data_IF_220999500690
#
_entry.id   IF_220999500690
#
_cell.length_a   1.000
_cell.length_b   1.000
_cell.length_c   1.000
_cell.angle_alpha   90.00
_cell.angle_beta   90.00
_cell.angle_gamma   90.00
#
_symmetry.space_group_name_H-M   'P 1'
#
loop_
_entity.id
_entity.type
_entity.pdbx_description
1 polymer ?
#
# COMPACT_ATOMS: atom_id res chain seq x y z
N UNK A 1 -23.82 1.24 22.89
CA UNK A 1 -22.24 0.96 22.83
C UNK A 1 -21.47 2.02 23.20
N UNK A 2 -20.50 1.72 24.22
CA UNK A 2 -19.40 2.45 24.52
C UNK A 2 -18.32 2.45 23.81
N UNK A 3 -17.13 3.90 23.60
CA UNK A 3 -16.32 3.79 23.01
C UNK A 3 -15.02 2.63 23.08
N UNK A 4 -15.21 1.82 24.26
CA UNK A 4 -14.32 0.53 23.96
C UNK A 4 -14.07 -0.89 23.76
N UNK A 5 -15.28 -0.86 23.06
CA UNK A 5 -15.77 -2.01 22.94
C UNK A 5 -14.85 -2.46 21.42
N UNK A 6 -14.84 -1.53 21.03
CA UNK A 6 -14.25 -1.53 19.39
C UNK A 6 -12.77 -1.21 18.94
N UNK A 7 -11.79 -1.54 20.23
CA UNK A 7 -10.24 -1.25 20.32
C UNK A 7 -9.63 -2.57 20.26
N UNK A 8 -10.37 -4.14 20.13
CA UNK A 8 -10.31 -5.60 20.25
C UNK A 8 -9.25 -5.98 19.30
N UNK A 9 -9.02 -5.25 17.91
CA UNK A 9 -8.99 -5.97 16.73
C UNK A 9 -6.96 -6.35 17.38
N UNK A 10 -6.30 -7.40 17.34
CA UNK A 10 -5.35 -7.55 17.05
C UNK A 10 -4.46 -7.40 16.03
N UNK A 11 -2.83 -6.26 16.10
CA UNK A 11 -2.49 -5.81 15.03
C UNK A 11 -1.77 -7.17 14.76
N UNK A 12 -1.99 -7.46 13.31
CA UNK A 12 -1.08 -9.20 12.92
C UNK A 12 0.37 -8.61 12.40
N UNK A 13 1.21 -8.71 12.69
CA UNK A 13 2.55 -9.22 12.17
C UNK A 13 3.25 -9.54 10.67
N UNK A 14 2.18 -10.66 10.75
CA UNK A 14 2.06 -11.25 9.93
C UNK A 14 1.32 -11.41 8.14
N UNK A 15 -0.09 -10.59 8.55
CA UNK A 15 -0.96 -10.05 7.65
C UNK A 15 -0.41 -8.86 7.34
N UNK A 16 0.22 -7.97 8.29
CA UNK A 16 1.16 -6.91 7.99
C UNK A 16 2.07 -6.78 7.38
N UNK A 17 3.15 -7.59 7.26
CA UNK A 17 4.00 -7.70 7.03
C UNK A 17 3.95 -8.76 5.58
N UNK A 18 3.08 -9.59 5.08
CA UNK A 18 2.67 -10.78 4.78
C UNK A 18 3.78 -11.82 4.65
N UNK A 19 4.09 -12.55 5.65
CA UNK A 19 5.13 -13.23 6.55
C UNK A 19 4.04 -14.80 6.58
N UNK A 20 5.17 -15.80 6.23
CA UNK A 20 4.68 -17.09 6.52
C UNK A 20 4.63 -17.79 8.27
N UNK A 21 3.26 -17.74 8.48
CA UNK A 21 3.10 -18.28 10.06
C UNK A 21 3.72 -19.41 10.37
N UNK A 22 4.20 -20.51 9.26
CA UNK A 22 4.55 -21.72 9.37
C UNK A 22 6.06 -21.96 9.78
N UNK A 23 6.88 -20.67 9.34
CA UNK A 23 7.72 -20.62 9.16
C UNK A 23 8.47 -20.93 10.65
N UNK A 24 9.70 -21.01 10.77
CA UNK A 24 10.35 -21.11 12.23
C UNK A 24 10.60 -19.54 12.51
N UNK A 25 10.84 -19.01 13.84
CA UNK A 25 11.60 -17.99 14.42
C UNK A 25 13.04 -18.08 13.84
N UNK A 26 13.88 -18.37 13.24
CA UNK A 26 15.10 -18.07 12.77
C UNK A 26 15.12 -17.63 11.12
N UNK A 27 14.08 -18.47 10.06
CA UNK A 27 13.39 -18.08 8.90
C UNK A 27 12.83 -17.08 8.83
N UNK A 28 11.84 -16.50 9.48
CA UNK A 28 11.79 -15.28 9.60
C UNK A 28 12.42 -13.98 9.81
N UNK A 29 13.04 -14.29 11.06
CA UNK A 29 14.01 -13.19 10.98
C UNK A 29 15.10 -13.19 10.18
N UNK A 30 15.74 -13.80 9.43
CA UNK A 30 16.04 -13.87 8.28
C UNK A 30 15.54 -13.27 6.56
N UNK A 31 14.40 -13.39 6.41
CA UNK A 31 13.61 -12.67 5.65
C UNK A 31 13.59 -11.04 5.76
N UNK A 32 12.97 -11.05 7.50
CA UNK A 32 13.00 -9.42 7.70
C UNK A 32 14.19 -9.02 7.47
N UNK A 33 15.40 -9.46 8.30
CA UNK A 33 16.50 -8.95 7.91
C UNK A 33 16.86 -8.48 6.44
N UNK A 34 16.88 -9.50 5.76
CA UNK A 34 16.80 -8.95 3.98
C UNK A 34 15.62 -7.59 3.77
N UNK A 35 14.67 -7.49 4.10
CA UNK A 35 13.76 -6.19 3.39
C UNK A 35 14.92 -5.04 4.59
N UNK A 36 14.73 -4.95 5.59
CA UNK A 36 15.90 -4.05 6.03
C UNK A 36 17.42 -3.79 5.33
N UNK A 37 17.58 -4.55 4.93
CA UNK A 37 19.21 -4.82 4.22
C UNK A 37 19.17 -3.71 3.16
N UNK A 38 17.82 -4.52 2.32
CA UNK A 38 17.54 -4.14 0.96
C UNK A 38 16.51 -2.56 0.78
N UNK A 39 16.24 -2.39 2.09
CA UNK A 39 15.50 -0.91 2.06
C UNK A 39 13.81 -1.34 1.60
N UNK A 40 13.46 -2.00 1.86
CA UNK A 40 12.14 -2.51 0.88
C UNK A 40 11.21 -2.32 2.59
N UNK A 41 10.47 -1.49 2.85
CA UNK A 41 9.89 -0.78 3.76
C UNK A 41 8.58 -0.38 3.39
N UNK A 42 7.88 -1.03 2.33
CA UNK A 42 6.60 -0.79 2.07
C UNK A 42 5.38 -1.42 2.86
N UNK A 43 5.35 -1.72 3.64
CA UNK A 43 4.47 -2.08 5.39
C UNK A 43 4.36 -0.82 5.77
N UNK A 44 2.95 -1.18 6.64
CA UNK A 44 2.51 0.15 7.04
C UNK A 44 3.03 0.63 8.37
N UNK A 45 4.11 0.18 8.92
CA UNK A 45 5.14 0.91 9.68
C UNK A 45 6.57 1.23 9.45
N UNK A 46 6.48 0.41 8.15
CA UNK A 46 8.01 1.24 7.71
C UNK A 46 9.05 0.52 8.07
N UNK A 47 10.24 0.54 8.60
CA UNK A 47 11.38 0.01 9.14
C UNK A 47 10.95 -0.21 10.41
N UNK A 48 10.03 0.88 10.63
CA UNK A 48 10.15 0.50 12.94
C UNK A 48 9.36 -0.81 12.72
N UNK A 49 7.89 -1.32 11.90
CA UNK A 49 7.65 -2.12 12.46
C UNK A 49 8.45 -3.75 12.01
N UNK A 50 9.61 -3.56 10.83
CA UNK A 50 9.99 -4.60 10.20
C UNK A 50 11.29 -4.47 11.72
N UNK A 51 11.46 -3.40 12.51
CA UNK A 51 12.20 -3.78 13.37
C UNK A 51 11.74 -4.34 14.87
N UNK A 52 10.46 -4.41 15.04
CA UNK A 52 9.99 -4.49 15.94
C UNK A 52 9.80 -6.25 15.77
N UNK A 53 9.18 -6.79 14.24
CA UNK A 53 8.97 -7.91 14.28
C UNK A 53 10.17 -8.59 13.75
N UNK A 54 10.87 -8.18 13.62
CA UNK A 54 12.23 -8.79 14.03
C UNK A 54 12.59 -9.24 15.41
N UNK A 55 12.36 -8.62 15.99
CA UNK A 55 12.89 -8.59 17.65
C UNK A 55 11.34 -9.42 18.18
N UNK A 56 10.22 -9.72 17.60
CA UNK A 56 9.11 -10.49 18.17
C UNK A 56 9.33 -11.88 17.76
N UNK A 57 9.21 -11.30 16.46
CA UNK A 57 8.79 -12.87 15.72
C UNK A 57 10.10 -13.95 15.72
N UNK A 58 11.59 -13.26 15.84
CA UNK A 58 13.06 -14.29 15.19
C UNK A 58 13.15 -14.59 16.72
N UNK A 59 12.26 -14.13 17.80
CA UNK A 59 12.71 -14.81 19.25
C UNK A 59 11.43 -15.80 19.62
N UNK A 60 12.12 -17.03 20.18
CA UNK A 60 10.82 -18.37 19.61
C UNK A 60 10.04 -18.13 21.33
N UNK A 61 10.64 -16.66 22.06
CA UNK A 61 9.73 -17.22 23.56
C UNK A 61 8.49 -15.70 23.11
N UNK A 62 9.53 -15.04 22.54
CA UNK A 62 8.47 -13.41 22.31
C UNK A 62 7.28 -13.65 21.30
N UNK A 63 7.95 -14.90 20.33
CA UNK A 63 6.94 -15.15 19.19
C UNK A 63 5.75 -16.11 19.70
N UNK A 64 6.30 -17.09 20.85
CA UNK A 64 5.17 -17.66 21.32
C UNK A 64 4.23 -16.77 22.16
N UNK A 65 4.82 -15.53 22.90
CA UNK A 65 3.72 -14.73 23.81
C UNK A 65 2.94 -14.18 22.64
N UNK A 66 3.50 -13.50 21.74
CA UNK A 66 2.65 -13.02 20.21
C UNK A 66 1.63 -13.89 19.94
N UNK A 67 1.87 -15.27 19.33
CA UNK A 67 0.80 -15.76 18.70
C UNK A 67 -0.28 -16.35 19.96
N UNK A 68 -0.05 -16.28 21.55
CA UNK A 68 -0.98 -17.18 22.17
C UNK A 68 -1.75 -15.48 22.12
N UNK A 69 -1.59 -14.44 21.98
CA UNK A 69 -2.59 -13.49 21.90
C UNK A 69 -3.21 -13.24 20.93
N UNK A 70 -2.32 -13.76 19.91
CA UNK A 70 -2.98 -13.60 18.53
C UNK A 70 -4.12 -14.48 18.67
N UNK A 71 -3.82 -15.75 19.39
CA UNK A 71 -5.16 -16.71 19.11
C UNK A 71 -6.53 -16.53 20.18
N UNK A 72 -6.11 -15.97 21.66
CA UNK A 72 -7.44 -14.82 22.28
C UNK A 72 -7.85 -14.22 22.45
N UNK A 73 -9.28 -14.50 21.96
CA UNK A 73 -10.45 -12.95 21.57
C UNK A 73 -10.93 -12.59 22.39
N UNK A 74 -10.10 -13.03 23.97
CA UNK A 74 -10.64 -12.20 24.63
C UNK A 74 -9.32 -11.81 25.71
N UNK A 75 -8.00 -11.88 25.43
CA UNK A 75 -6.59 -10.88 25.47
C UNK A 75 -6.93 -9.69 25.00
N UNK A 76 -6.45 -8.61 25.75
CA UNK A 76 -6.14 -6.97 25.56
C UNK A 76 -5.70 -7.26 23.94
N UNK A 77 -6.18 -6.13 23.33
CA UNK A 77 -5.88 -6.28 21.92
C UNK A 77 -4.23 -6.19 21.99
N UNK A 78 -3.74 -6.38 20.52
CA UNK A 78 -2.31 -5.85 20.32
C UNK A 78 -2.23 -4.84 19.38
N UNK A 79 -1.77 -3.73 20.38
CA UNK A 79 -1.43 -2.69 19.82
C UNK A 79 -0.04 -2.15 19.25
N UNK A 80 0.18 -1.45 18.42
CA UNK A 80 1.60 -1.41 18.09
C UNK A 80 2.57 -1.14 19.19
N UNK A 81 1.95 -0.49 20.49
CA UNK A 81 2.59 -0.20 21.52
C UNK A 81 2.92 -1.55 22.64
N UNK A 82 1.74 -2.31 22.34
CA UNK A 82 1.91 -3.29 23.24
C UNK A 82 3.30 -4.46 22.48
N UNK A 83 2.75 -4.58 21.15
CA UNK A 83 4.45 -5.02 20.35
C UNK A 83 5.99 -4.82 20.65
N UNK A 84 5.54 -2.75 20.64
CA UNK A 84 7.14 -2.87 20.91
C UNK A 84 7.35 -3.25 22.14
N UNK A 85 6.23 -2.84 22.96
CA UNK A 85 6.96 -3.36 24.40
C UNK A 85 6.96 -4.94 24.77
N UNK A 86 6.34 -5.68 23.87
CA UNK A 86 6.89 -7.20 23.42
C UNK A 86 8.60 -7.05 23.17
N UNK A 87 8.56 -6.32 22.03
CA UNK A 87 9.86 -6.37 21.50
C UNK A 87 10.88 -6.25 22.71
N UNK A 88 10.95 -5.62 23.51
CA UNK A 88 11.89 -5.02 24.84
C UNK A 88 12.04 -5.92 26.08
N UNK A 89 11.02 -6.69 25.88
CA UNK A 89 10.99 -7.75 26.88
C UNK A 89 11.53 -8.76 27.13
N UNK A 90 12.71 -9.06 28.14
CA UNK A 90 13.12 -9.98 27.90
C UNK A 90 12.72 -11.40 28.31
N UNK A 91 12.16 -11.74 27.72
CA UNK A 91 11.70 -13.47 27.69
C UNK A 91 12.80 -14.85 28.25
N UNK A 92 13.96 -14.79 27.61
CA UNK A 92 15.15 -15.39 27.95
C UNK A 92 15.84 -15.96 28.77
N UNK A 93 15.58 -16.98 29.35
CA UNK A 93 16.51 -18.12 29.62
C UNK A 93 17.22 -18.17 31.00
N UNK A 94 16.21 -18.29 32.30
CA UNK A 94 16.99 -18.82 33.30
C UNK A 94 17.20 -19.91 32.90
N UNK A 95 17.58 -20.59 32.36
CA UNK A 95 18.30 -22.54 32.84
C UNK A 95 19.06 -22.39 33.26
N UNK A 96 19.26 -22.05 34.96
CA UNK A 96 20.07 -23.15 35.71
C UNK A 96 19.61 -24.12 36.13
N UNK A 97 19.75 -25.18 35.67
CA UNK A 97 19.94 -26.60 36.53
C UNK A 97 20.07 -27.07 38.16
N UNK A 98 19.07 -26.42 38.94
CA UNK A 98 19.18 -26.69 39.89
C UNK A 98 19.09 -28.44 40.25
N UNK A 99 20.27 -29.30 40.22
CA UNK A 99 20.20 -30.65 40.55
C UNK A 99 21.13 -30.14 41.77
N UNK A 100 20.98 -30.59 43.19
CA UNK A 100 21.35 -30.57 43.94
C UNK A 100 23.18 -30.61 44.83
N UNK A 101 23.16 -30.17 45.88
CA UNK A 101 24.16 -30.38 46.97
C UNK A 101 25.42 -29.65 47.03
N UNK A 102 25.39 -29.22 48.28
CA UNK A 102 26.40 -27.82 48.80
C UNK A 102 27.38 -28.14 49.45
N UNK A 103 28.11 -26.55 49.39
CA UNK A 103 29.62 -26.78 49.82
C UNK A 103 29.87 -25.34 50.81
N UNK A 104 28.80 -25.21 52.06
CA UNK A 104 29.44 -23.83 52.80
C UNK A 104 30.77 -23.87 52.46
N UNK A 105 31.17 -22.16 52.22
CA UNK A 105 32.03 -21.44 52.82
C UNK A 105 32.50 -19.70 51.63
N UNK A 106 32.03 -18.94 52.84
CA UNK A 106 33.11 -17.57 52.58
C UNK A 106 32.92 -17.00 51.84
N UNK A 107 32.58 -15.47 50.98
CA UNK A 107 32.68 -14.12 51.01
C UNK A 107 33.25 -12.91 51.52
N UNK A 108 34.72 -12.47 51.45
CA UNK A 108 34.70 -11.00 51.79
C UNK A 108 33.80 -10.24 51.52
N UNK A 109 34.02 -9.42 51.99
CA UNK A 109 32.86 -8.18 52.52
C UNK A 109 32.68 -6.84 51.36
N UNK A 110 31.69 -6.86 50.92
CA UNK A 110 31.59 -5.39 50.03
C UNK A 110 30.40 -4.65 50.66
N UNK A 111 30.30 -2.79 51.13
CA UNK A 111 29.67 -2.40 51.53
C UNK A 111 28.25 -2.49 51.38
N UNK A 112 27.27 -1.34 52.38
CA UNK A 112 25.71 -1.98 52.10
C UNK A 112 25.77 -0.58 51.17
N UNK A 113 24.79 -1.10 50.47
CA UNK A 113 24.30 -0.82 48.98
C UNK A 113 22.78 0.25 49.83
N UNK A 114 22.75 1.36 49.10
CA UNK A 114 21.79 2.36 49.74
C UNK A 114 20.58 1.87 49.21
N UNK A 115 19.60 2.45 49.85
CA UNK A 115 18.00 1.37 50.09
C UNK A 115 17.05 2.27 48.23
N UNK A 116 16.43 1.21 47.29
CA UNK A 116 15.90 1.70 46.61
C UNK A 116 15.27 2.70 47.20
N UNK A 117 14.68 4.06 46.70
CA UNK A 117 13.83 4.90 46.43
C UNK A 117 12.61 4.65 45.78
N UNK A 118 11.57 4.39 46.17
CA UNK A 118 10.49 4.47 45.79
C UNK A 118 10.10 5.21 44.26
N UNK A 119 10.37 4.79 43.04
CA UNK A 119 9.64 5.32 42.13
C UNK A 119 8.13 5.95 42.23
N UNK A 120 8.37 7.22 42.27
CA UNK A 120 6.03 7.65 41.96
C UNK A 120 6.37 7.41 40.48
N UNK A 121 5.10 7.24 39.90
CA UNK A 121 4.75 7.42 38.80
C UNK A 121 5.00 8.65 38.03
N UNK A 122 5.72 8.80 37.03
CA UNK A 122 5.32 9.49 35.99
C UNK A 122 4.24 9.90 35.07
N UNK A 123 3.65 10.46 35.87
CA UNK A 123 2.13 11.57 35.32
C UNK A 123 2.31 12.35 34.67
N UNK A 124 1.89 12.17 33.21
CA UNK A 124 1.90 13.36 32.27
C UNK A 124 2.78 14.79 32.19
N UNK A 125 3.46 14.53 30.98
CA UNK A 125 3.85 15.84 29.82
C UNK A 125 3.14 15.77 28.63
N UNK A 126 2.52 16.55 27.99
CA UNK A 126 2.30 15.84 26.30
C UNK A 126 3.31 16.63 25.44
N UNK A 127 4.44 15.58 24.56
CA UNK A 127 5.04 16.09 23.61
C UNK A 127 4.88 17.52 23.04
N UNK A 128 5.69 18.02 23.09
CA UNK A 128 5.56 19.64 21.73
C UNK A 128 6.33 19.44 21.32
N UNK A 129 6.45 19.13 19.88
CA UNK A 129 7.29 19.28 18.35
C UNK A 129 7.77 20.29 18.21
N UNK A 130 8.70 20.99 18.50
CA UNK A 130 9.42 22.25 17.62
C UNK A 130 10.13 22.22 16.62
N UNK A 131 9.87 22.85 15.36
CA UNK A 131 10.94 22.80 14.37
C UNK A 131 12.56 23.07 14.70
N UNK A 132 13.39 22.43 14.23
CA UNK A 132 14.76 23.05 13.92
C UNK A 132 14.82 23.25 12.48
N UNK A 133 14.82 24.57 12.63
CA UNK A 133 15.70 25.22 11.41
C UNK A 133 17.17 25.15 11.08
N UNK A 134 17.12 24.66 9.69
CA UNK A 134 18.38 24.74 9.50
C UNK A 134 18.54 25.21 8.37
N UNK A 135 18.78 26.54 7.96
CA UNK A 135 19.04 27.63 6.98
C UNK A 135 19.94 26.68 6.04
N UNK A 136 20.36 26.45 4.90
CA UNK A 136 21.51 26.53 3.78
C UNK A 136 20.85 27.25 2.31
N UNK A 137 21.05 28.20 2.38
CA UNK A 137 21.08 29.36 1.05
C UNK A 137 22.30 28.46 0.17
N UNK A 138 21.68 28.32 -0.93
CA UNK A 138 22.60 27.82 -2.17
C UNK A 138 21.86 29.27 -3.60
N UNK A 139 22.66 29.67 -3.85
CA UNK A 139 22.57 30.85 -4.89
C UNK A 139 21.94 30.44 -6.14
N UNK A 140 21.09 31.44 -6.86
CA UNK A 140 20.89 31.02 -8.52
C UNK A 140 22.13 31.53 -9.26
N UNK A 141 22.28 30.96 -10.05
CA UNK A 141 22.70 32.10 -11.72
C UNK A 141 21.27 31.83 -12.31
N UNK A 142 20.75 33.07 -13.26
CA UNK A 142 19.96 33.39 -13.79
C UNK A 142 20.45 33.21 -15.21
N UNK A 143 19.65 33.63 -16.72
CA UNK A 143 19.87 33.11 -17.72
C UNK A 143 19.98 32.10 -18.19
N UNK A 144 19.32 31.46 -19.51
CA UNK A 144 18.78 32.60 -20.84
C UNK A 144 17.86 31.07 -21.76
N UNK A 145 17.30 31.94 -22.14
CA UNK A 145 16.18 31.17 -23.25
C UNK A 145 17.12 31.30 -24.64
N UNK A 146 16.79 30.24 -25.14
CA UNK A 146 16.63 30.54 -26.95
C UNK A 146 15.45 29.80 -27.29
N UNK A 147 15.04 30.46 -28.25
CA UNK A 147 13.89 30.27 -29.16
C UNK A 147 13.81 28.74 -30.07
N UNK A 148 12.72 28.95 -30.69
CA UNK A 148 12.16 28.52 -31.59
C UNK A 148 12.85 28.17 -33.07
N UNK A 149 13.56 26.81 -33.49
CA UNK A 149 13.64 26.53 -34.70
C UNK A 149 12.45 26.02 -35.48
N UNK A 150 12.10 26.81 -36.56
CA UNK A 150 11.35 26.51 -37.47
C UNK A 150 11.60 25.36 -38.25
N UNK A 151 10.77 24.22 -38.66
CA UNK A 151 11.41 23.52 -39.62
C UNK A 151 10.68 23.67 -41.09
N UNK A 152 11.23 23.87 -42.15
CA UNK A 152 10.55 24.09 -43.39
C UNK A 152 9.97 22.48 -43.75
N UNK A 153 8.73 22.64 -44.59
CA UNK A 153 8.01 21.69 -45.24
C UNK A 153 8.77 21.54 -46.20
N UNK A 154 9.25 20.45 -46.87
CA UNK A 154 9.36 19.79 -48.46
C UNK A 154 8.72 18.78 -49.14
N UNK A 155 7.88 20.01 -50.09
CA UNK A 155 6.95 18.92 -50.55
C UNK A 155 7.37 17.60 -51.54
N UNK A 156 6.39 16.46 -50.90
CA UNK A 156 6.68 15.10 -51.49
C UNK A 156 5.73 15.19 -52.98
N UNK A 157 6.41 14.66 -53.91
CA UNK A 157 5.88 15.08 -55.35
C UNK A 157 4.51 14.11 -56.26
N UNK A 158 3.61 14.38 -56.41
CA UNK A 158 2.33 14.16 -56.86
C UNK A 158 2.70 13.27 -58.26
N UNK A 159 2.38 11.50 -58.23
CA UNK A 159 2.41 10.98 -58.75
C UNK A 159 0.94 11.02 -59.60
N UNK A 160 0.97 11.17 -60.93
CA UNK A 160 -0.18 11.32 -61.57
C UNK A 160 -0.62 10.11 -61.95
N UNK A 161 -2.06 9.87 -62.20
CA UNK A 161 -3.06 8.50 -62.39
C UNK A 161 -2.78 8.10 -64.15
N UNK A 162 -2.80 6.82 -64.22
CA UNK A 162 -3.48 6.20 -65.11
C UNK A 162 -3.25 6.47 -66.84
N UNK A 163 -3.71 5.72 -67.65
CA UNK A 163 -4.72 5.57 -68.11
C UNK A 163 -5.02 3.71 -68.93
N UNK A 164 -6.31 3.83 -68.99
CA UNK A 164 -6.61 2.50 -69.46
C UNK A 164 -6.85 1.69 -70.93
N UNK A 165 -6.80 0.49 -70.59
CA UNK A 165 -7.36 -0.20 -72.70
C UNK A 165 -7.88 -1.42 -71.48
N UNK A 166 -9.49 -1.77 -71.32
CA UNK A 166 -10.72 -2.52 -72.55
C UNK A 166 -10.16 -3.43 -73.19
N UNK A 167 -11.20 -4.59 -72.61
CA UNK A 167 -12.01 -5.71 -73.55
C UNK A 167 -12.33 -6.98 -73.39
N UNK A 168 -13.38 -7.40 -72.32
CA UNK A 168 -14.73 -8.21 -72.91
C UNK A 168 -13.49 -10.12 -72.70
N UNK A 169 -14.86 -10.53 -72.48
CA UNK A 169 -16.48 -10.98 -72.28
C UNK A 169 -16.43 -12.36 -70.86
N UNK A 170 -17.64 -11.67 -70.18
CA UNK A 170 -18.88 -12.30 -69.41
C UNK A 170 -18.79 -14.06 -69.14
N UNK A 171 -19.83 -14.79 -68.69
CA UNK A 171 -19.91 -14.57 -67.49
C UNK A 171 -20.16 -15.87 -66.27
N UNK A 172 -19.70 -15.81 -64.99
CA UNK A 172 -20.11 -16.86 -64.19
C UNK A 172 -20.56 -16.01 -62.33
N UNK A 173 -21.53 -15.66 -62.14
CA UNK A 173 -21.75 -15.45 -60.95
C UNK A 173 -22.25 -16.58 -59.83
N UNK A 174 -22.58 -16.36 -58.02
CA UNK A 174 -21.38 -16.32 -57.59
C UNK A 174 -21.21 -17.79 -57.00
N UNK A 175 -19.94 -17.48 -56.16
CA UNK A 175 -19.57 -18.71 -54.72
C UNK A 175 -18.48 -18.24 -54.31
N UNK A 176 -18.38 -16.46 -54.22
CA UNK A 176 -16.97 -16.00 -53.42
C UNK A 176 -17.07 -15.35 -52.34
N UNK A 177 -18.41 -14.43 -52.32
CA UNK A 177 -18.87 -13.83 -51.26
C UNK A 177 -18.89 -14.16 -49.96
N UNK A 178 -19.68 -15.65 -50.11
CA UNK A 178 -20.23 -16.04 -48.82
C UNK A 178 -19.03 -16.72 -48.20
N UNK A 179 -18.04 -16.89 -48.31
CA UNK A 179 -16.49 -17.26 -47.66
C UNK A 179 -15.43 -16.52 -47.27
N UNK A 180 -15.51 -14.95 -47.39
CA UNK A 180 -14.89 -14.02 -46.69
C UNK A 180 -15.95 -13.63 -45.78
N UNK A 181 -17.28 -13.41 -45.99
CA UNK A 181 -17.85 -12.98 -44.63
C UNK A 181 -17.42 -14.35 -43.31
N UNK A 182 -17.62 -15.27 -43.50
CA UNK A 182 -17.49 -16.23 -42.50
C UNK A 182 -16.23 -16.11 -41.58
N UNK A 183 -15.35 -16.06 -42.56
CA UNK A 183 -13.96 -16.20 -41.87
C UNK A 183 -13.56 -14.78 -41.14
N UNK A 184 -14.02 -13.58 -41.54
CA UNK A 184 -14.39 -12.27 -40.67
C UNK A 184 -14.79 -12.60 -39.44
N UNK A 185 -16.58 -13.15 -39.43
CA UNK A 185 -17.10 -13.43 -38.41
C UNK A 185 -16.47 -14.56 -37.27
N UNK A 186 -15.61 -15.13 -38.09
CA UNK A 186 -15.29 -16.07 -37.27
C UNK A 186 -14.00 -16.05 -36.40
N UNK A 187 -13.04 -15.38 -37.31
CA UNK A 187 -12.08 -14.89 -37.13
C UNK A 187 -11.58 -13.45 -35.62
N UNK A 188 -13.11 -12.20 -36.46
CA UNK A 188 -13.27 -10.92 -35.75
C UNK A 188 -13.60 -11.65 -34.43
N UNK A 189 -14.56 -12.32 -34.16
CA UNK A 189 -15.15 -12.87 -33.29
C UNK A 189 -14.70 -13.51 -32.01
N UNK A 190 -13.43 -14.34 -33.05
CA UNK A 190 -12.07 -15.20 -32.12
C UNK A 190 -11.36 -13.90 -31.50
N UNK A 191 -11.06 -13.07 -32.15
CA UNK A 191 -10.24 -11.41 -31.75
C UNK A 191 -11.14 -10.92 -30.45
N UNK A 192 -12.20 -10.65 -30.43
CA UNK A 192 -12.78 -10.44 -29.49
C UNK A 192 -13.38 -11.06 -28.02
N UNK A 193 -13.83 -12.13 -28.49
CA UNK A 193 -13.48 -13.17 -27.50
C UNK A 193 -12.57 -13.31 -26.80
N UNK A 194 -11.13 -13.85 -27.54
CA UNK A 194 -9.50 -14.24 -27.01
C UNK A 194 -9.22 -12.61 -26.33
N UNK A 195 -9.32 -11.49 -26.63
CA UNK A 195 -8.89 -10.68 -25.84
C UNK A 195 -9.61 -9.61 -25.35
N UNK A 196 -10.56 -10.26 -24.40
CA UNK A 196 -11.24 -9.47 -23.23
C UNK A 196 -10.40 -9.83 -22.01
N UNK A 197 -9.90 -11.20 -21.86
CA UNK A 197 -9.21 -11.59 -20.75
C UNK A 197 -7.58 -11.89 -20.54
N UNK A 198 -7.13 -11.28 -21.99
CA UNK A 198 -5.75 -11.20 -21.50
C UNK A 198 -5.50 -9.93 -21.17
N UNK A 199 -5.16 -9.60 -19.38
CA UNK A 199 -4.45 -8.59 -18.80
C UNK A 199 -3.86 -7.70 -20.18
N UNK A 200 -4.53 -6.55 -20.43
CA UNK A 200 -3.77 -5.38 -20.84
C UNK A 200 -2.99 -5.09 -20.12
N UNK A 201 -1.72 -4.59 -20.34
CA UNK A 201 -0.56 -4.05 -19.51
C UNK A 201 0.77 -4.86 -19.53
N UNK A 202 1.85 -4.02 -18.89
CA UNK A 202 2.54 -4.83 -18.20
C UNK A 202 2.29 -5.05 -16.80
N UNK A 203 2.78 -6.58 -15.91
CA UNK A 203 2.44 -6.88 -14.78
C UNK A 203 3.35 -5.43 -13.78
N UNK A 204 2.67 -5.18 -12.84
CA UNK A 204 3.21 -4.17 -11.80
C UNK A 204 4.76 -4.51 -11.16
N UNK A 205 5.32 -3.45 -11.03
CA UNK A 205 6.65 -3.40 -10.68
C UNK A 205 6.34 -3.06 -8.97
N UNK A 206 7.06 -3.42 -7.77
CA UNK A 206 7.14 -3.41 -6.95
C UNK A 206 7.45 -1.45 -6.91
N UNK A 207 6.86 -1.02 -6.01
CA UNK A 207 5.77 -0.90 -5.45
C UNK A 207 4.46 -1.16 -5.25
N UNK A 208 4.38 -0.71 -6.36
CA UNK A 208 2.65 -1.19 -7.08
C UNK A 208 1.79 -2.53 -7.12
N UNK A 209 2.62 -3.59 -7.08
CA UNK A 209 2.30 -4.65 -7.30
C UNK A 209 1.46 -5.20 -5.70
N UNK A 210 2.05 -4.58 -4.62
CA UNK A 210 1.31 -4.78 -3.68
C UNK A 210 0.16 -3.88 -3.31
N UNK A 211 -0.04 -2.27 -3.99
CA UNK A 211 -1.02 -2.25 -3.91
C UNK A 211 -2.36 -2.67 -4.86
N UNK A 212 -1.92 -3.47 -5.83
CA UNK A 212 -3.12 -3.95 -7.11
C UNK A 212 -3.10 -5.60 -6.04
N UNK A 213 -2.36 -5.76 -5.27
CA UNK A 213 -2.96 -7.16 -4.38
C UNK A 213 -3.48 -6.87 -3.63
N UNK A 214 -3.10 -5.63 -2.66
CA UNK A 214 -4.19 -5.40 -1.34
C UNK A 214 -5.82 -4.99 -2.11
N UNK A 215 -5.97 -4.57 -3.29
CA UNK A 215 -7.45 -3.47 -3.90
C UNK A 215 -7.49 -4.29 -5.07
N UNK A 216 -7.90 -5.56 -5.40
CA UNK A 216 -7.91 -6.54 -6.98
C UNK A 216 -9.28 -6.64 -7.45
N UNK A 217 -10.29 -5.49 -6.59
CA UNK A 217 -11.75 -5.19 -6.94
C UNK A 217 -11.35 -3.49 -7.35
N UNK A 218 -10.51 -2.62 -6.97
CA UNK A 218 -10.19 -1.45 -7.10
C UNK A 218 -9.14 -1.37 -8.90
N UNK A 219 -8.07 -2.11 -8.35
CA UNK A 219 -6.87 -1.66 -9.38
C UNK A 219 -7.14 -2.77 -10.31
N UNK A 220 -6.53 -2.87 -11.85
CA UNK A 220 -6.37 -3.40 -12.51
C UNK A 220 -4.93 -4.51 -12.28
N UNK A 221 -5.16 -6.00 -12.64
CA UNK A 221 -3.95 -7.15 -11.93
C UNK A 221 -2.79 -6.27 -12.93
N UNK A 222 -2.56 -5.61 -14.01
CA UNK A 222 -1.59 -5.07 -14.77
C UNK A 222 -1.68 -3.46 -15.00
N UNK A 223 -0.61 -2.93 -14.79
CA UNK A 223 -0.53 -1.78 -15.70
C UNK A 223 -1.01 -1.36 -17.27
N UNK A 224 -2.14 -0.09 -17.05
CA UNK A 224 -2.93 0.00 -18.14
C UNK A 224 -4.27 -0.70 -18.44
N UNK A 225 -4.51 -1.87 -17.08
CA UNK A 225 -5.54 -2.77 -17.25
C UNK A 225 -6.50 -1.94 -16.98
N UNK A 226 -7.87 -2.38 -16.36
CA UNK A 226 -9.09 -1.85 -16.78
C UNK A 226 -9.50 -2.42 -14.83
N UNK A 227 -9.41 -1.26 -14.11
CA UNK A 227 -9.78 -2.01 -12.48
C UNK A 227 -11.10 -1.85 -12.63
N UNK A 228 -12.14 -1.18 -10.95
CA UNK A 228 -13.59 -1.10 -10.88
C UNK A 228 -14.22 -0.29 -12.17
N UNK A 229 -15.45 -0.88 -12.17
CA UNK A 229 -16.01 -0.40 -13.64
C UNK A 229 -15.41 0.16 -14.48
N UNK A 230 -14.44 -0.81 -14.87
CA UNK A 230 -13.60 -0.67 -16.20
C UNK A 230 -13.03 0.55 -16.53
N UNK A 231 -12.72 1.11 -15.12
CA UNK A 231 -11.57 2.44 -15.51
C UNK A 231 -10.21 2.13 -15.80
N UNK A 232 -9.53 2.51 -16.66
CA UNK A 232 -8.22 2.43 -16.92
C UNK A 232 -7.03 2.83 -15.90
N UNK A 233 -6.48 1.94 -15.23
CA UNK A 233 -5.56 2.25 -14.42
C UNK A 233 -4.43 2.59 -14.38
N UNK A 234 -3.65 3.59 -14.33
CA UNK A 234 -1.98 4.03 -14.15
C UNK A 234 -1.39 4.52 -13.17
N UNK A 235 -0.25 3.66 -13.09
CA UNK A 235 0.65 4.71 -11.83
C UNK A 235 0.95 5.89 -12.10
N UNK A 236 1.05 7.30 -11.49
CA UNK A 236 1.17 8.18 -11.32
C UNK A 236 2.63 8.80 -10.71
N UNK A 237 2.91 10.28 -10.96
CA UNK A 237 4.15 10.52 -10.52
C UNK A 237 3.66 10.41 -8.95
N UNK A 238 4.37 10.19 -8.01
CA UNK A 238 4.91 10.14 -6.23
C UNK A 238 5.27 11.75 -5.90
N UNK A 239 4.63 11.86 -4.60
CA UNK A 239 4.65 13.66 -4.27
C UNK A 239 4.93 13.10 -2.61
N UNK A 240 5.42 14.08 -1.94
CA UNK A 240 5.27 14.10 -0.57
C UNK A 240 5.21 12.75 0.75
N UNK A 241 6.02 11.78 0.23
CA UNK A 241 6.15 10.46 1.22
C UNK A 241 5.11 9.54 0.74
N UNK A 242 4.68 9.34 -0.58
CA UNK A 242 4.29 8.51 -1.22
C UNK A 242 5.10 7.38 -2.02
N UNK A 243 4.60 6.53 -1.30
CA UNK A 243 5.96 5.38 -2.06
C UNK A 243 5.10 4.70 -3.07
N UNK A 244 3.90 4.26 -3.40
CA UNK A 244 3.33 3.91 -4.36
C UNK A 244 1.78 5.24 -4.47
N UNK A 245 1.51 5.03 -5.84
CA UNK A 245 0.09 5.59 -6.26
C UNK A 245 -0.31 5.64 -7.78
N UNK A 246 -1.82 4.85 -7.31
CA UNK A 246 -2.33 4.21 -8.66
C UNK A 246 -3.76 4.98 -8.83
N UNK A 247 -3.80 5.55 -10.25
CA UNK A 247 -4.96 6.45 -10.49
C UNK A 247 -6.11 5.07 -11.78
N UNK A 248 -7.58 4.77 -11.31
CA UNK A 248 -8.27 4.17 -12.21
C UNK A 248 -8.94 5.89 -12.42
N UNK A 249 -9.18 5.59 -13.77
CA UNK A 249 -10.03 7.55 -13.97
C UNK A 249 -10.17 7.20 -15.60
N UNK A 250 -11.60 8.11 -15.82
CA UNK A 250 -11.94 8.13 -17.16
C UNK A 250 -12.02 9.73 -16.76
N UNK A 251 -12.90 10.64 -17.97
CA UNK A 251 -13.49 11.87 -17.80
C UNK A 251 -14.59 12.24 -16.81
N UNK A 252 -15.08 11.26 -16.25
CA UNK A 252 -16.01 11.39 -15.26
C UNK A 252 -15.52 11.02 -13.86
N UNK A 253 -15.32 9.90 -13.75
CA UNK A 253 -14.71 9.90 -12.55
C UNK A 253 -13.35 9.09 -12.41
N UNK A 254 -13.02 9.03 -11.02
CA UNK A 254 -11.23 8.65 -10.32
C UNK A 254 -11.96 8.46 -9.46
N UNK A 255 -10.93 7.10 -9.43
CA UNK A 255 -10.13 6.24 -8.00
C UNK A 255 -8.97 6.48 -7.95
N UNK A 256 -7.84 7.19 -6.74
CA UNK A 256 -6.51 6.63 -6.81
C UNK A 256 -6.21 6.54 -5.44
N UNK A 257 -5.46 5.53 -5.57
CA UNK A 257 -4.98 4.43 -4.13
C UNK A 257 -3.56 5.31 -4.30
N UNK A 258 -3.21 5.63 -3.26
CA UNK A 258 -2.04 6.05 -2.63
C UNK A 258 -1.54 5.32 -1.26
N UNK A 259 -0.35 4.97 -1.64
CA UNK A 259 0.54 3.88 -0.49
C UNK A 259 1.14 5.07 0.21
N UNK A 260 1.73 5.27 1.63
CA UNK A 260 2.61 6.19 2.71
C UNK A 260 3.80 5.06 2.72
N UNK A 261 4.79 5.62 3.50
CA UNK A 261 5.81 5.10 4.41
C UNK A 261 5.28 4.48 5.88
N UNK A 262 4.20 5.31 5.97
CA UNK A 262 3.35 4.85 7.28
C UNK A 262 2.42 5.68 7.05
N UNK A 263 1.57 4.95 8.19
CA UNK A 263 -0.20 6.04 8.24
C UNK A 263 0.32 7.42 9.31
N UNK A 264 1.14 7.70 10.33
CA UNK A 264 1.31 8.87 10.39
C UNK A 264 1.73 10.13 8.97
N UNK A 265 2.83 9.70 8.19
CA UNK A 265 2.62 10.19 7.00
C UNK A 265 1.61 10.29 6.23
N UNK A 266 0.65 9.20 5.98
CA UNK A 266 -0.65 9.53 4.98
C UNK A 266 -1.50 10.26 6.04
N UNK A 267 -1.92 10.32 7.45
CA UNK A 267 -2.36 11.51 7.84
C UNK A 267 -2.13 12.76 7.93
N UNK A 268 -0.88 13.13 7.60
CA UNK A 268 -0.09 14.05 7.09
C UNK A 268 -0.63 14.82 6.18
N UNK A 269 -1.34 13.87 5.03
CA UNK A 269 -1.65 14.08 3.95
C UNK A 269 -3.30 14.58 3.87
N UNK A 270 -3.87 13.83 4.65
CA UNK A 270 -5.44 14.37 4.81
C UNK A 270 -5.60 15.34 5.23
N UNK A 271 -6.74 16.30 4.02
CA UNK A 271 -6.69 17.71 4.30
C UNK A 271 -7.69 17.92 5.52
N UNK A 272 -8.18 19.07 5.88
CA UNK A 272 -8.58 19.44 6.92
C UNK A 272 -10.30 19.76 6.68
N UNK A 273 -11.03 18.30 6.95
CA UNK A 273 -12.50 18.00 6.45
C UNK A 273 -13.25 17.88 7.42
N UNK A 274 -14.47 18.32 7.15
CA UNK A 274 -15.53 18.32 8.51
C UNK A 274 -16.99 17.91 7.59
N UNK A 275 -17.62 16.93 8.20
CA UNK A 275 -17.86 16.19 9.05
C UNK A 275 -16.79 15.13 8.62
N UNK A 276 -16.39 14.75 9.45
CA UNK A 276 -15.56 13.33 9.04
C UNK A 276 -16.71 11.78 9.73
N UNK A 277 -16.60 11.01 8.63
CA UNK A 277 -17.85 9.90 8.75
C UNK A 277 -16.93 8.90 8.80
N UNK A 278 -17.45 7.53 9.70
CA UNK A 278 -17.07 6.84 10.09
C UNK A 278 -17.55 5.31 9.34
N UNK A 279 -17.14 4.65 8.74
CA UNK A 279 -17.66 3.46 8.39
C UNK A 279 -16.41 2.09 8.56
N UNK A 280 -17.55 1.28 8.81
CA UNK A 280 -16.82 -0.56 9.29
C UNK A 280 -17.77 -0.97 10.39
N UNK A 281 -17.20 -1.73 10.52
CA UNK A 281 -17.45 -3.00 11.85
C UNK A 281 -15.83 -3.39 12.59
N UNK A 282 -15.90 -3.68 13.62
CA UNK A 282 -14.92 -4.49 14.47
C UNK A 282 -13.43 -5.35 13.49
N UNK A 283 -14.03 -5.30 12.21
CA UNK A 283 -12.89 -5.92 11.62
C UNK A 283 -12.42 -5.29 10.20
N UNK A 284 -13.10 -4.30 10.08
CA UNK A 284 -12.51 -3.41 8.84
C UNK A 284 -13.48 -1.78 9.36
N UNK A 285 -12.41 -0.93 8.70
CA UNK A 285 -12.88 0.45 9.43
C UNK A 285 -12.55 1.00 8.38
N UNK A 286 -12.81 2.31 7.96
CA UNK A 286 -12.44 3.62 7.31
C UNK A 286 -13.07 4.93 8.25
N UNK A 287 -12.60 5.85 7.58
CA UNK A 287 -12.93 7.13 8.06
C UNK A 287 -12.85 8.09 6.58
N UNK A 288 -14.05 8.53 6.27
CA UNK A 288 -13.88 9.53 4.80
C UNK A 288 -14.66 10.91 5.27
N UNK A 289 -14.38 11.42 4.59
CA UNK A 289 -14.88 13.04 4.29
C UNK A 289 -14.87 13.86 3.11
N UNK A 290 -15.44 14.58 2.57
CA UNK A 290 -15.60 15.70 1.65
C UNK A 290 -14.39 16.27 1.70
N UNK A 291 -13.71 16.71 0.52
CA UNK A 291 -12.56 17.08 0.18
C UNK A 291 -12.98 18.93 0.14
N UNK A 292 -12.68 19.78 0.77
CA UNK A 292 -13.68 21.24 0.59
C UNK A 292 -12.59 21.80 -1.21
N UNK A 293 -13.14 23.26 -1.31
CA UNK A 293 -12.88 23.50 -1.89
C UNK A 293 -12.26 23.19 -3.79
N UNK A 294 -13.26 21.67 -3.79
CA UNK A 294 -12.85 20.77 -5.37
C UNK A 294 -13.60 21.40 -6.27
N UNK A 295 -13.13 21.61 -7.81
CA UNK A 295 -14.40 21.92 -8.86
C UNK A 295 -15.51 20.89 -9.09
N UNK A 296 -15.25 19.47 -8.38
CA UNK A 296 -15.80 18.32 -8.82
C UNK A 296 -16.11 17.55 -7.08
N UNK A 297 -16.88 17.31 -7.04
CA UNK A 297 -17.29 16.18 -5.45
C UNK A 297 -15.68 15.70 -5.69
N UNK A 298 -15.35 15.41 -4.45
CA UNK A 298 -14.00 14.72 -4.38
C UNK A 298 -14.08 13.99 -2.72
N UNK A 299 -13.79 12.81 -2.40
CA UNK A 299 -13.64 12.47 -0.83
C UNK A 299 -12.56 11.73 -0.56
N UNK A 300 -11.66 11.71 0.43
CA UNK A 300 -11.33 10.63 0.63
C UNK A 300 -11.58 9.94 1.53
N UNK A 301 -10.91 8.57 1.65
CA UNK A 301 -10.94 7.37 2.16
C UNK A 301 -10.10 7.12 3.29
N UNK A 302 -9.75 6.91 4.34
CA UNK A 302 -8.57 6.65 4.72
C UNK A 302 -9.04 5.31 5.87
N UNK A 303 -8.02 4.13 5.44
CA UNK A 303 -8.93 2.89 6.09
C UNK A 303 -7.85 2.22 7.01
N UNK A 304 -8.39 1.92 8.28
CA UNK A 304 -7.40 1.93 9.74
C UNK A 304 -6.51 0.29 9.73
N UNK A 305 -5.76 -0.02 10.58
CA UNK A 305 -5.30 -1.56 10.66
C UNK A 305 -4.12 -1.81 9.79
N UNK A 306 -4.27 -3.21 9.42
CA UNK A 306 -3.31 -3.29 7.94
C UNK A 306 -3.72 -2.54 6.93
N UNK A 307 -4.00 -1.11 6.64
CA UNK A 307 -4.25 -0.61 5.63
C UNK A 307 -3.96 0.57 5.93
N UNK A 308 -3.47 0.87 7.20
CA UNK A 308 -3.66 2.17 7.81
C UNK A 308 -2.44 2.92 6.93
N UNK A 309 -1.83 2.69 6.15
CA UNK A 309 -0.60 3.42 5.31
C UNK A 309 -1.41 4.13 4.10
N UNK A 310 -2.33 3.25 3.77
CA UNK A 310 -3.37 3.83 2.34
C UNK A 310 -3.98 4.70 2.44
N UNK A 311 -4.43 6.08 1.38
CA UNK A 311 -5.58 7.12 1.10
C UNK A 311 -5.92 6.72 -0.29
N UNK A 312 -6.98 6.96 -0.21
CA UNK A 312 -8.01 6.10 -1.35
C UNK A 312 -8.54 7.70 -1.54
N UNK A 313 -8.81 8.27 -2.93
CA UNK A 313 -8.99 9.41 -3.49
C UNK A 313 -10.38 9.08 -4.52
N UNK A 314 -11.90 9.79 -4.17
CA UNK A 314 -12.29 9.13 -5.32
C UNK A 314 -13.03 10.42 -5.39
N UNK A 315 -13.61 11.04 -6.97
CA UNK A 315 -13.25 12.31 -7.07
C UNK A 315 -14.57 12.41 -8.69
N UNK A 316 -15.57 12.52 -9.02
CA UNK A 316 -16.13 12.79 -9.95
C UNK A 316 -17.44 12.73 -9.65
N UNK A 317 -18.10 12.46 -11.25
CA UNK A 317 -19.43 12.36 -10.90
C UNK A 317 -19.85 11.13 -10.44
N UNK A 318 -20.68 11.18 -9.23
CA UNK A 318 -21.56 9.81 -8.23
C UNK A 318 -20.01 9.50 -6.95
N UNK A 319 -19.50 10.02 -7.19
CA UNK A 319 -18.20 9.58 -6.43
C UNK A 319 -18.72 9.68 -4.73
N UNK A 320 -19.29 10.59 -4.00
CA UNK A 320 -20.14 10.42 -2.78
C UNK A 320 -20.65 8.88 -2.88
N UNK A 321 -21.63 7.85 -3.86
CA UNK A 321 -21.94 7.11 -3.86
C UNK A 321 -21.30 5.75 -4.01
N UNK A 322 -19.66 6.27 -4.66
CA UNK A 322 -19.08 4.97 -5.11
C UNK A 322 -17.94 5.03 -3.59
N UNK A 323 -17.75 5.81 -3.15
CA UNK A 323 -16.85 5.81 -2.26
C UNK A 323 -17.69 4.89 -0.67
N UNK A 324 -19.01 4.86 -0.56
CA UNK A 324 -19.55 4.02 0.19
C UNK A 324 -19.40 2.21 -0.07
N UNK A 325 -19.38 2.01 -1.65
CA UNK A 325 -19.45 0.53 -2.37
C UNK A 325 -18.18 0.36 -2.58
N UNK A 326 -16.66 0.88 -2.38
CA UNK A 326 -16.01 0.49 -3.14
C UNK A 326 -15.42 -1.01 -1.92
N UNK A 327 -15.01 -1.94 -2.35
CA UNK A 327 -14.94 -3.09 -1.58
C UNK A 327 -13.45 -2.81 -0.94
N UNK A 328 -12.90 -2.46 0.05
CA UNK A 328 -12.31 -1.62 0.84
C UNK A 328 -12.35 -2.14 2.56
N UNK A 329 -13.53 -2.97 2.57
CA UNK A 329 -14.15 -3.36 3.75
C UNK A 329 -15.47 -4.19 2.92
#
# INVERSE_FOLDING_TARGET
MNREDWMMAHYNLYDSLRLDRAKDPAALAQEIDQRIQSGNTWNPGGLEELQVARAVLGDPYRRSAYDQRLNDPNAPAMTPDSLRQLAHTNMGGSVDSGVESGVTASRPAQKPAEKPAVAEPLTGRPYQYGPSRQTSSIQQPATQVPQQQKYPTEPIPKVDAEPESDKKKRPVWPIAAAAVALVAIVGGGLWWFAGRDTAQGSPWEQPYAMVAEDFPQIIAANDGGRGIDGLPCSSRELSNGETAKIRCANDKLGITVIQYASEAERDTAIPASEPVEHYGNETCEFTSAEIPDQSFEAYYMAPNSHWSNYLILVNGEGAADLRVRLPIC
#
